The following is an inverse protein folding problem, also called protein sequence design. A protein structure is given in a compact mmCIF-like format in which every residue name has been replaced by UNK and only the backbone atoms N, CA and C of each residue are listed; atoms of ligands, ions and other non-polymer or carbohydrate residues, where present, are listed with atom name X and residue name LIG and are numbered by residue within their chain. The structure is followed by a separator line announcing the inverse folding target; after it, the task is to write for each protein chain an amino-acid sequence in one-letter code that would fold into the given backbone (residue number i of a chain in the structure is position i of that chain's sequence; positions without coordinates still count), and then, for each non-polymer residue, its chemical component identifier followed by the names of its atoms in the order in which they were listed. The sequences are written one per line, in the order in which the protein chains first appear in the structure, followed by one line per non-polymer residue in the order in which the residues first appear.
data_IF_415947385427
#
_entry.id   IF_415947385427
#
_cell.length_a   1.000
_cell.length_b   1.000
_cell.length_c   1.000
_cell.angle_alpha   90.00
_cell.angle_beta   90.00
_cell.angle_gamma   90.00
#
_symmetry.space_group_name_H-M   'P 1'
#
loop_
_entity.id
_entity.type
_entity.pdbx_description
1 polymer ?
#
# COMPACT_ATOMS: atom_id res chain seq x y z
N UNK A 1 29.49 40.58 -31.75
CA UNK A 1 28.45 41.68 -31.44
C UNK A 1 27.60 40.38 -30.87
N UNK A 2 26.92 40.43 -29.78
CA UNK A 2 25.93 39.47 -28.71
C UNK A 2 25.23 38.81 -29.05
N UNK A 3 25.79 38.06 -28.49
CA UNK A 3 25.10 36.49 -27.36
C UNK A 3 23.32 37.25 -27.77
N UNK A 4 22.44 35.31 -28.24
CA UNK A 4 21.57 35.10 -26.80
C UNK A 4 21.61 33.48 -27.01
N UNK A 5 21.51 33.02 -25.83
CA UNK A 5 21.83 31.45 -25.32
C UNK A 5 20.43 30.84 -25.69
N UNK A 6 20.20 29.76 -25.73
CA UNK A 6 19.19 28.79 -25.36
C UNK A 6 19.59 27.46 -25.49
N UNK A 7 20.43 26.77 -24.10
CA UNK A 7 20.12 25.98 -23.60
C UNK A 7 19.39 24.87 -23.59
N UNK A 8 19.12 23.83 -24.19
CA UNK A 8 18.09 22.82 -24.43
C UNK A 8 19.29 21.64 -23.89
N UNK A 9 18.83 21.20 -22.31
CA UNK A 9 19.48 19.66 -21.33
C UNK A 9 19.23 18.45 -22.61
N UNK A 10 20.09 17.75 -22.59
CA UNK A 10 20.20 16.94 -22.89
C UNK A 10 19.63 15.71 -22.24
N UNK A 11 18.62 15.06 -22.06
CA UNK A 11 18.55 13.60 -21.22
C UNK A 11 16.59 13.49 -21.24
N UNK A 12 16.66 11.77 -21.65
CA UNK A 12 15.52 11.45 -21.08
C UNK A 12 14.50 11.28 -22.43
N UNK A 13 14.91 10.65 -23.90
CA UNK A 13 14.12 9.49 -23.73
C UNK A 13 13.84 8.60 -22.87
N UNK A 14 12.38 7.95 -23.16
CA UNK A 14 12.02 6.64 -22.48
C UNK A 14 11.19 7.00 -21.43
N UNK A 15 9.77 6.67 -20.98
CA UNK A 15 8.90 5.42 -21.75
C UNK A 15 7.55 5.80 -21.60
N UNK A 16 6.79 5.29 -22.14
CA UNK A 16 5.16 5.00 -21.88
C UNK A 16 5.38 3.55 -20.77
N UNK A 17 5.79 3.54 -19.64
CA UNK A 17 5.41 2.97 -18.90
C UNK A 17 3.90 2.78 -18.70
N UNK A 18 3.43 1.68 -19.35
CA UNK A 18 2.30 0.96 -18.92
C UNK A 18 2.83 0.50 -17.60
N UNK A 19 2.43 0.61 -16.23
CA UNK A 19 2.85 -0.09 -15.29
C UNK A 19 3.08 -0.95 -15.24
N UNK A 20 4.10 -2.01 -15.50
CA UNK A 20 4.07 -3.34 -15.43
C UNK A 20 3.73 -3.56 -14.38
N UNK A 21 2.79 -3.26 -13.00
CA UNK A 21 2.51 -3.25 -11.70
C UNK A 21 1.32 -3.88 -11.83
N UNK A 22 0.50 -4.96 -11.27
CA UNK A 22 -0.46 -5.48 -11.42
C UNK A 22 -1.58 -4.48 -10.80
N UNK A 23 -2.39 -4.71 -11.44
CA UNK A 23 -3.82 -3.49 -10.87
C UNK A 23 -4.54 -4.17 -9.53
N UNK A 24 -4.31 -3.60 -8.83
CA UNK A 24 -5.11 -4.45 -7.83
C UNK A 24 -6.86 -4.04 -7.47
N UNK A 25 -7.56 -4.97 -7.37
CA UNK A 25 -9.07 -4.47 -7.34
C UNK A 25 -9.51 -4.85 -6.07
N UNK A 26 -10.30 -3.66 -5.63
CA UNK A 26 -11.22 -3.37 -3.84
C UNK A 26 -12.51 -4.37 -4.23
N UNK A 27 -12.04 -5.64 -3.13
CA UNK A 27 -13.43 -6.20 -2.94
C UNK A 27 -14.70 -5.84 -2.79
N UNK A 28 -14.46 -4.56 -1.52
CA UNK A 28 -15.49 -4.27 -1.23
C UNK A 28 -14.68 -2.78 -1.37
N UNK A 29 -15.43 -1.46 -1.43
CA UNK A 29 -14.74 0.31 -1.56
C UNK A 29 -14.17 0.21 0.10
N UNK A 30 -12.91 0.66 -0.47
CA UNK A 30 -12.26 1.54 0.72
C UNK A 30 -13.55 2.52 1.68
N UNK A 31 -12.95 1.90 3.41
CA UNK A 31 -13.58 3.19 3.97
C UNK A 31 -13.20 4.49 3.80
N UNK A 32 -14.02 5.67 3.43
CA UNK A 32 -13.46 6.86 3.28
C UNK A 32 -14.17 7.27 1.67
N UNK A 33 -13.17 6.33 1.21
CA UNK A 33 -12.77 6.58 -0.75
C UNK A 33 -13.68 5.04 -1.34
N UNK A 34 -14.54 5.50 -1.84
CA UNK A 34 -15.95 4.55 -2.10
C UNK A 34 -15.77 4.52 -3.46
N UNK A 35 -15.59 5.61 -4.30
CA UNK A 35 -15.26 5.67 -5.37
C UNK A 35 -14.11 5.26 -6.11
N UNK A 36 -13.03 5.05 -5.36
CA UNK A 36 -11.40 4.83 -5.68
C UNK A 36 -11.67 2.96 -5.68
N UNK A 37 -11.81 1.78 -6.77
CA UNK A 37 -11.54 0.65 -7.05
C UNK A 37 -10.42 0.13 -7.42
N UNK A 38 -9.63 0.88 -7.74
CA UNK A 38 -8.49 0.46 -8.38
C UNK A 38 -7.46 1.06 -7.74
N UNK A 39 -6.30 0.13 -7.74
CA UNK A 39 -5.00 0.58 -7.29
C UNK A 39 -4.12 -0.49 -7.77
N UNK A 40 -2.97 0.17 -7.46
CA UNK A 40 -1.37 -0.09 -7.81
C UNK A 40 -0.69 0.03 -6.52
N UNK A 41 0.06 -0.83 -6.33
CA UNK A 41 1.14 -1.35 -5.22
C UNK A 41 3.06 -0.76 -5.74
N UNK A 42 3.28 0.23 -5.23
CA UNK A 42 4.50 0.39 -6.18
C UNK A 42 5.39 0.90 -4.82
N UNK A 43 6.69 -0.25 -5.41
CA UNK A 43 7.86 -0.09 -4.45
C UNK A 43 8.32 1.26 -4.23
N UNK A 44 8.92 1.74 -2.82
CA UNK A 44 9.52 3.34 -3.13
C UNK A 44 10.84 2.68 -2.42
N UNK A 45 11.30 1.81 -1.93
CA UNK A 45 12.55 1.87 -1.73
C UNK A 45 13.30 0.23 -2.34
N UNK A 46 14.23 0.33 -1.89
CA UNK A 46 15.21 -1.44 -2.16
C UNK A 46 15.51 -2.21 -1.51
N UNK A 47 14.93 -1.90 -0.24
CA UNK A 47 15.02 -2.44 1.25
C UNK A 47 13.11 -3.18 0.87
N UNK A 48 12.77 -3.07 0.38
CA UNK A 48 11.24 -3.21 0.15
C UNK A 48 10.26 -2.99 1.20
N UNK A 49 10.50 -2.35 2.08
CA UNK A 49 9.39 -1.84 3.50
C UNK A 49 8.67 -0.70 3.08
N UNK A 50 8.68 0.13 1.73
CA UNK A 50 7.81 0.72 1.65
C UNK A 50 7.50 1.04 0.67
N UNK A 51 6.08 1.12 0.47
CA UNK A 51 5.73 0.92 -0.74
C UNK A 51 4.23 2.28 -1.12
N UNK A 52 3.92 2.65 -2.29
CA UNK A 52 2.71 3.53 -2.01
C UNK A 52 1.49 2.87 -3.12
N UNK A 53 0.34 2.87 -2.17
CA UNK A 53 -1.16 2.20 -2.48
C UNK A 53 -1.50 3.38 -2.94
N UNK A 54 -1.49 3.04 -4.83
CA UNK A 54 -2.07 4.50 -4.86
C UNK A 54 -2.93 4.21 -5.91
N UNK A 55 -3.99 4.97 -6.26
CA UNK A 55 -5.19 4.84 -6.86
C UNK A 55 -5.32 4.98 -8.35
N UNK A 56 -5.53 3.96 -9.26
CA UNK A 56 -5.26 4.95 -10.86
C UNK A 56 -6.42 5.60 -11.57
N UNK A 57 -7.28 6.01 -10.22
CA UNK A 57 -8.26 6.86 -10.75
C UNK A 57 -8.01 8.38 -10.59
N UNK A 58 -7.08 8.11 -9.70
CA UNK A 58 -6.75 9.89 -8.73
C UNK A 58 -4.88 9.45 -8.30
N UNK A 59 -4.06 9.57 -9.18
CA UNK A 59 -2.74 9.59 -8.72
C UNK A 59 -2.24 10.31 -7.30
N UNK A 60 -3.13 11.63 -7.21
CA UNK A 60 -2.53 12.21 -5.73
C UNK A 60 -3.06 11.58 -4.61
N UNK A 61 -4.66 10.41 -4.77
CA UNK A 61 -4.25 9.74 -3.54
C UNK A 61 -4.09 8.66 -3.50
N UNK A 62 -3.42 8.61 -2.34
CA UNK A 62 -1.52 7.42 -2.57
C UNK A 62 -1.87 7.38 -1.13
N UNK A 63 -2.08 5.92 -0.41
CA UNK A 63 -1.55 5.61 0.80
C UNK A 63 0.12 4.91 1.16
N UNK A 64 1.05 5.51 2.18
CA UNK A 64 1.95 5.03 2.52
C UNK A 64 1.92 3.75 3.09
N UNK A 65 2.14 2.74 2.45
CA UNK A 65 1.99 1.24 3.63
C UNK A 65 3.35 0.76 3.29
N UNK A 66 3.53 -0.64 4.44
CA UNK A 66 4.39 -1.35 4.85
C UNK A 66 4.12 -2.92 5.19
N UNK A 67 4.98 -3.62 5.00
CA UNK A 67 4.57 -5.07 5.57
C UNK A 67 4.74 -4.81 6.62
N UNK A 68 4.27 -5.18 8.11
CA UNK A 68 4.52 -4.95 9.35
C UNK A 68 5.34 -5.90 9.95
N UNK A 69 5.90 -6.71 9.73
CA UNK A 69 6.36 -7.80 9.90
C UNK A 69 8.26 -7.06 10.72
N UNK A 70 8.47 -6.63 10.19
CA UNK A 70 10.30 -6.10 10.46
C UNK A 70 9.43 -4.89 11.44
N UNK A 71 8.63 -4.35 11.60
CA UNK A 71 8.59 -3.15 12.33
C UNK A 71 7.22 -3.96 13.54
N UNK A 72 6.80 -5.02 13.41
CA UNK A 72 5.73 -5.59 14.13
C UNK A 72 5.52 -7.10 14.15
N UNK A 73 6.78 -7.61 14.87
CA UNK A 73 7.12 -9.06 14.94
C UNK A 73 5.90 -9.94 15.11
N UNK A 74 5.27 -9.81 16.23
CA UNK A 74 4.55 -10.20 16.97
C UNK A 74 2.79 -9.98 16.32
N UNK A 75 2.94 -9.50 15.03
CA UNK A 75 1.57 -8.73 15.05
C UNK A 75 1.44 -9.80 13.81
N UNK A 76 0.11 -11.08 14.10
CA UNK A 76 -0.32 -11.94 13.68
C UNK A 76 -2.19 -11.78 13.71
N UNK A 77 -2.64 -10.46 12.33
CA UNK A 77 -3.97 -10.38 12.41
C UNK A 77 -4.85 -12.00 12.21
N UNK A 78 -5.74 -12.34 12.77
CA UNK A 78 -6.86 -13.09 12.73
C UNK A 78 -7.50 -12.79 11.09
N UNK A 79 -7.08 -13.65 9.96
CA UNK A 79 -8.19 -12.83 8.73
C UNK A 79 -9.31 -14.38 8.73
N UNK A 80 -10.33 -13.28 9.37
CA UNK A 80 -11.65 -14.23 9.24
C UNK A 80 -11.90 -14.66 7.84
N UNK A 81 -13.10 -15.39 7.39
CA UNK A 81 -13.76 -16.23 6.37
C UNK A 81 -14.36 -15.45 5.21
N UNK A 82 -15.14 -14.03 6.10
CA UNK A 82 -15.70 -13.06 4.69
C UNK A 82 -14.38 -12.50 4.43
N UNK A 83 -13.57 -12.09 4.65
CA UNK A 83 -12.28 -11.59 4.07
C UNK A 83 -11.76 -12.45 3.30
N UNK A 84 -11.56 -13.59 2.98
CA UNK A 84 -11.28 -14.79 2.52
C UNK A 84 -12.25 -15.34 1.35
N UNK A 85 -13.66 -14.66 1.76
CA UNK A 85 -14.71 -15.03 0.16
C UNK A 85 -14.62 -13.49 -0.46
N UNK A 86 -14.26 -12.45 0.49
CA UNK A 86 -14.12 -11.51 -0.33
C UNK A 86 -13.02 -11.37 -1.65
N UNK A 87 -11.87 -11.51 -1.12
CA UNK A 87 -11.01 -11.58 -1.91
C UNK A 87 -11.11 -12.74 -2.93
N UNK A 88 -11.95 -13.91 -2.49
CA UNK A 88 -11.67 -15.09 -3.59
C UNK A 88 -10.62 -15.65 -3.82
N UNK A 89 -10.40 -15.82 -2.28
CA UNK A 89 -9.06 -16.70 -2.16
C UNK A 89 -9.49 -18.26 -1.45
N UNK A 90 -8.35 -19.08 -1.72
CA UNK A 90 -8.35 -20.44 -0.43
C UNK A 90 -7.32 -20.51 -0.47
N UNK A 91 -6.17 -19.80 0.03
CA UNK A 91 -4.90 -20.10 0.20
C UNK A 91 -4.07 -18.80 0.64
N UNK A 92 -4.60 -18.66 2.37
CA UNK A 92 -3.91 -17.79 3.07
C UNK A 92 -2.36 -17.21 3.13
N UNK A 93 -1.44 -18.38 2.16
CA UNK A 93 -0.28 -18.12 2.48
C UNK A 93 0.08 -17.11 1.33
N UNK A 94 -1.18 -17.16 0.77
CA UNK A 94 -0.56 -15.88 -0.50
C UNK A 94 -0.90 -14.58 -0.38
N UNK A 95 -1.99 -14.39 1.03
CA UNK A 95 -2.12 -12.68 1.42
C UNK A 95 -1.07 -11.92 1.90
N UNK A 96 -1.15 -10.85 1.45
CA UNK A 96 -0.05 -9.93 1.64
C UNK A 96 -0.82 -8.88 2.93
N UNK A 97 -0.12 -8.76 3.85
CA UNK A 97 -0.71 -7.85 4.93
C UNK A 97 0.20 -6.45 4.72
N UNK A 98 -0.44 -5.31 4.76
CA UNK A 98 0.01 -4.27 4.62
C UNK A 98 -0.97 -3.06 5.37
N UNK A 99 0.06 -2.42 6.20
CA UNK A 99 -0.31 -1.76 7.28
C UNK A 99 0.00 -0.02 6.84
N UNK A 100 -0.75 0.86 7.07
CA UNK A 100 -0.98 2.39 6.52
C UNK A 100 -0.18 3.07 7.95
N UNK A 101 0.35 3.78 6.63
CA UNK A 101 1.41 4.75 7.65
C UNK A 101 0.89 5.83 7.32
N UNK A 102 1.44 6.84 8.63
CA UNK A 102 1.44 7.81 8.99
C UNK A 102 2.68 8.54 9.23
N UNK A 103 3.37 9.34 8.27
CA UNK A 103 4.54 9.97 8.49
C UNK A 103 4.22 10.43 10.02
N UNK A 104 4.80 11.54 10.34
CA UNK A 104 5.30 12.36 11.57
C UNK A 104 6.37 13.04 11.23
N UNK A 105 6.26 14.40 12.00
CA UNK A 105 8.04 15.01 12.00
C UNK A 105 8.88 14.18 13.08
N UNK A 106 8.15 13.87 14.44
CA UNK A 106 8.70 13.34 15.36
C UNK A 106 8.45 12.00 15.50
N UNK A 107 7.00 11.27 15.04
CA UNK A 107 7.16 9.48 14.87
C UNK A 107 6.47 9.27 13.57
N UNK A 108 6.60 8.16 13.24
CA UNK A 108 6.08 7.30 12.23
C UNK A 108 5.17 6.37 12.58
N UNK A 109 3.92 6.43 12.69
CA UNK A 109 3.03 5.36 12.93
C UNK A 109 2.31 4.30 12.06
N UNK A 110 1.89 3.20 12.17
CA UNK A 110 1.10 2.33 11.67
C UNK A 110 -0.43 1.91 11.84
N UNK A 111 -1.36 1.84 11.28
CA UNK A 111 -2.89 1.12 11.28
C UNK A 111 -2.59 0.08 11.88
N UNK A 112 -2.44 -0.73 12.54
CA UNK A 112 -2.74 -1.99 12.77
C UNK A 112 -3.81 -2.89 13.10
N UNK A 113 -5.17 -1.74 13.40
CA UNK A 113 -6.29 -2.31 13.51
C UNK A 113 -7.18 -2.40 12.10
N UNK A 114 -6.51 -1.36 11.34
CA UNK A 114 -7.38 -1.50 9.26
C UNK A 114 -6.22 -1.66 8.96
N UNK A 115 -5.75 -3.03 8.91
CA UNK A 115 -4.70 -3.83 7.09
C UNK A 115 -5.53 -3.55 6.10
N UNK A 116 -4.46 -4.03 5.22
CA UNK A 116 -4.89 -3.84 3.81
C UNK A 116 -4.85 -5.26 3.50
N UNK A 117 -5.49 -6.11 2.96
CA UNK A 117 -5.07 -7.39 2.61
C UNK A 117 -5.34 -7.63 1.45
N UNK A 118 -4.20 -7.80 0.61
CA UNK A 118 -4.16 -8.10 -0.70
C UNK A 118 -3.78 -9.69 -0.64
N UNK A 119 -4.84 -10.48 -1.85
CA UNK A 119 -4.14 -11.77 -2.73
C UNK A 119 -3.10 -11.26 -3.63
N UNK A 120 -2.48 -12.41 -3.72
CA UNK A 120 -1.64 -11.82 -4.86
C UNK A 120 -1.80 -12.47 -6.09
N UNK A 121 -3.26 -13.43 -5.97
CA UNK A 121 -2.80 -14.62 -7.16
C UNK A 121 -4.39 -14.12 -7.85
N UNK A 122 -5.50 -13.73 -7.26
CA UNK A 122 -6.60 -12.76 -7.51
C UNK A 122 -6.53 -11.67 -7.86
N UNK A 123 -5.30 -10.37 -6.97
CA UNK A 123 -5.11 -9.29 -7.31
C UNK A 123 -6.14 -8.49 -6.66
N UNK A 124 -6.98 -9.31 -5.36
CA UNK A 124 -7.86 -8.27 -5.05
C UNK A 124 -7.34 -8.11 -3.65
N UNK A 125 -7.63 -6.51 -3.55
CA UNK A 125 -7.65 -6.51 -2.08
C UNK A 125 -8.77 -5.89 -1.11
N UNK A 126 -8.68 -5.73 -0.04
CA UNK A 126 -9.82 -4.86 1.05
C UNK A 126 -8.90 -4.27 2.45
N UNK A 127 -9.74 -3.89 2.47
CA UNK A 127 -9.00 -2.87 3.88
C UNK A 127 -10.05 -3.18 5.05
N UNK A 128 -9.39 -4.31 6.05
CA UNK A 128 -10.01 -4.89 6.97
C UNK A 128 -10.15 -4.63 7.97
N UNK A 129 -11.33 -4.21 8.92
CA UNK A 129 -10.76 -3.32 10.04
C UNK A 129 -11.63 -4.75 11.20
N UNK A 130 -10.27 -4.87 12.28
CA UNK A 130 -9.89 -6.07 12.90
C UNK A 130 -10.87 -5.85 14.36
N UNK A 131 -12.34 -6.23 14.26
CA UNK A 131 -13.11 -5.69 14.91
C UNK A 131 -12.85 -6.66 16.24
N UNK A 132 -12.95 -6.34 17.43
CA UNK A 132 -12.99 -7.22 18.82
C UNK A 132 -11.31 -7.86 18.93
N UNK A 133 -10.87 -7.43 18.18
CA UNK A 133 -9.28 -7.18 18.79
C UNK A 133 -9.08 -5.47 19.01
N UNK A 134 -7.48 -5.88 20.22
CA UNK A 134 -7.13 -4.59 20.73
C UNK A 134 -6.33 -4.03 19.63
N UNK A 135 -5.79 -4.10 18.67
CA UNK A 135 -5.17 -3.36 17.75
C UNK A 135 -5.09 -2.09 17.98
N UNK A 136 -4.22 -1.07 17.83
CA UNK A 136 -3.88 -0.31 17.71
C UNK A 136 -4.24 0.43 16.30
N UNK A 137 -4.66 2.00 16.45
CA UNK A 137 -5.23 2.53 14.88
C UNK A 137 -3.46 2.71 14.78
N UNK A 138 -2.57 3.88 16.15
CA UNK A 138 -1.66 4.41 15.98
C UNK A 138 -0.54 3.32 16.76
N UNK A 139 0.55 2.55 16.27
CA UNK A 139 1.57 2.18 16.72
C UNK A 139 2.25 2.40 16.08
N UNK A 140 3.55 2.95 17.29
CA UNK A 140 4.86 3.51 16.80
C UNK A 140 5.51 2.65 16.01
N UNK A 141 6.09 2.78 14.83
CA UNK A 141 7.21 2.03 14.28
C UNK A 141 8.62 2.69 14.53
N UNK A 142 9.12 1.31 15.08
CA UNK A 142 10.64 1.14 15.80
C UNK A 142 10.63 0.54 14.88
N UNK A 143 12.09 0.11 14.38
CA UNK A 143 12.75 -0.92 13.90
C UNK A 143 12.95 -1.70 14.54
N UNK A 144 12.77 -3.09 14.72
CA UNK A 144 13.33 -4.17 16.05
C UNK A 144 14.54 -5.03 15.18
N UNK A 145 15.79 -4.50 15.75
CA UNK A 145 16.74 -5.73 15.26
C UNK A 145 17.06 -6.34 15.90
#
# INVERSE_FOLDING_TARGET
MSTRTASRPIGATMTDTALDMPIIDMAVPMPGFPAHRQFVLVRLNEEGLLFAFTSIKDPNLRFLVAPPEPFFPDYAPEIENDVLAALNTKDPDRLLVMVVITAGVNETTANLFAPIIVDRDTRRAMQVVLNGSNMPVRAVMRRTY
#
